data_IF_782509356228
#
_entry.id   IF_782509356228
#
_cell.length_a   1.000
_cell.length_b   1.000
_cell.length_c   1.000
_cell.angle_alpha   90.00
_cell.angle_beta   90.00
_cell.angle_gamma   90.00
#
_symmetry.space_group_name_H-M   'P 1'
#
loop_
_entity.id
_entity.type
_entity.pdbx_description
1 polymer ?
#
# COMPACT_ATOMS: atom_id res chain seq x y z
N UNK A 1 -0.45 2.52 -9.09
CA UNK A 1 -0.20 1.56 -8.01
C UNK A 1 0.57 2.31 -7.17
N UNK A 2 0.11 2.08 -5.79
CA UNK A 2 1.27 2.34 -4.62
C UNK A 2 1.66 0.85 -4.70
N UNK A 3 2.80 0.80 -3.98
CA UNK A 3 3.62 -0.80 -3.36
C UNK A 3 3.69 -0.56 -2.28
N UNK A 4 3.94 -1.45 -1.12
CA UNK A 4 3.70 -1.05 -0.03
C UNK A 4 4.84 -2.31 0.21
N UNK A 5 6.32 -1.65 0.85
CA UNK A 5 7.61 -3.06 0.42
C UNK A 5 7.52 -3.61 2.44
N UNK A 6 7.63 -5.04 2.66
CA UNK A 6 7.63 -5.00 3.95
C UNK A 6 9.08 -6.06 4.19
N UNK A 7 10.21 -5.76 5.20
CA UNK A 7 11.14 -6.54 5.56
C UNK A 7 10.89 -7.11 7.08
N UNK A 8 10.34 -8.28 7.56
CA UNK A 8 10.41 -8.82 8.40
C UNK A 8 11.69 -8.23 9.08
N UNK A 9 11.54 -8.38 10.77
CA UNK A 9 13.01 -8.92 11.39
C UNK A 9 14.35 -10.14 10.76
N UNK A 10 15.14 -9.41 11.10
CA UNK A 10 16.04 -10.53 10.17
C UNK A 10 17.38 -10.32 11.28
N UNK A 11 17.74 -11.45 12.32
CA UNK A 11 18.72 -10.82 13.00
C UNK A 11 20.28 -11.75 12.62
N UNK A 12 21.20 -10.70 12.48
CA UNK A 12 21.56 -9.58 13.71
C UNK A 12 21.53 -8.19 12.95
N UNK A 13 20.85 -8.05 11.62
CA UNK A 13 20.83 -7.25 10.68
C UNK A 13 19.95 -5.99 10.92
N UNK A 14 18.52 -6.57 11.07
CA UNK A 14 17.30 -5.38 11.40
C UNK A 14 16.32 -6.11 12.08
N UNK A 15 16.21 -5.73 13.64
CA UNK A 15 15.72 -6.34 14.99
C UNK A 15 14.47 -6.07 14.88
N UNK A 16 13.58 -5.05 13.95
CA UNK A 16 12.67 -4.74 14.22
C UNK A 16 11.54 -4.93 12.51
N UNK A 17 12.67 -5.12 11.75
CA UNK A 17 11.86 -5.08 10.20
C UNK A 17 11.94 -3.75 9.42
N UNK A 18 11.45 -4.26 8.12
CA UNK A 18 11.73 -2.37 7.81
C UNK A 18 10.27 -2.68 6.70
N UNK A 19 9.80 -1.06 6.64
CA UNK A 19 8.80 -0.81 5.88
C UNK A 19 8.73 0.37 4.84
N UNK A 20 8.43 0.23 3.79
CA UNK A 20 8.40 1.47 2.78
C UNK A 20 7.50 1.22 1.99
N UNK A 21 7.10 2.96 0.75
CA UNK A 21 6.48 2.95 0.31
C UNK A 21 6.75 3.90 -1.02
N UNK A 22 6.34 2.86 -2.20
CA UNK A 22 6.55 3.75 -3.77
C UNK A 22 5.43 3.88 -4.45
N UNK A 23 5.36 5.12 -4.41
CA UNK A 23 4.39 6.02 -6.07
C UNK A 23 4.43 5.31 -6.92
N UNK A 24 3.24 5.22 -7.81
CA UNK A 24 3.46 4.94 -9.54
C UNK A 24 4.59 6.13 -10.19
N UNK A 25 5.04 7.05 -9.90
CA UNK A 25 6.02 8.25 -10.21
C UNK A 25 7.39 8.00 -10.19
N UNK A 26 7.60 6.70 -9.05
CA UNK A 26 9.03 6.60 -8.53
C UNK A 26 9.56 7.27 -6.71
N UNK A 27 7.80 8.56 -6.26
CA UNK A 27 8.35 8.61 -5.30
C UNK A 27 8.88 7.58 -4.35
N UNK A 28 9.82 7.92 -3.50
CA UNK A 28 9.78 6.51 -2.56
C UNK A 28 9.97 7.21 -0.39
N UNK A 29 8.61 6.63 0.17
CA UNK A 29 8.76 7.13 1.34
C UNK A 29 9.44 5.83 2.17
N UNK A 30 10.39 6.15 2.41
CA UNK A 30 11.29 5.06 3.59
C UNK A 30 12.43 6.53 3.97
N UNK A 31 11.91 5.36 5.86
CA UNK A 31 12.75 6.80 6.41
C UNK A 31 13.27 5.52 7.68
N UNK A 32 14.66 5.15 7.11
CA UNK A 32 15.67 3.99 7.85
C UNK A 32 16.49 4.90 8.49
N UNK A 33 17.13 4.47 9.34
CA UNK A 33 18.08 4.75 10.29
C UNK A 33 19.26 4.56 9.65
N UNK A 34 20.30 5.18 9.18
CA UNK A 34 21.77 5.06 9.18
C UNK A 34 22.54 3.98 9.23
N UNK A 35 22.22 3.51 10.33
CA UNK A 35 23.18 2.52 10.90
C UNK A 35 21.71 2.02 11.28
N UNK A 36 21.48 0.44 11.48
CA UNK A 36 19.99 0.04 12.43
C UNK A 36 20.48 -0.26 13.59
N UNK A 37 21.82 -0.07 14.31
CA UNK A 37 22.39 -0.67 15.69
C UNK A 37 22.30 1.65 16.15
N UNK A 38 21.89 2.77 15.27
CA UNK A 38 22.01 3.57 15.81
C UNK A 38 20.66 4.22 15.93
N UNK A 39 20.46 4.98 17.29
CA UNK A 39 19.08 4.95 17.69
C UNK A 39 18.39 6.54 17.62
N UNK A 40 19.47 7.65 16.85
CA UNK A 40 18.86 8.81 16.70
C UNK A 40 19.60 9.28 15.33
N UNK A 41 20.31 8.57 13.79
CA UNK A 41 20.60 9.05 12.86
C UNK A 41 19.65 8.84 12.04
N UNK A 42 18.63 9.02 10.92
CA UNK A 42 18.30 8.81 9.68
C UNK A 42 19.61 8.87 8.49
N UNK A 43 19.39 8.43 7.72
CA UNK A 43 19.93 8.74 6.66
C UNK A 43 19.69 9.50 5.81
N UNK A 44 20.44 10.05 4.13
CA UNK A 44 19.55 11.19 3.54
C UNK A 44 18.11 10.70 3.19
N UNK A 45 17.09 10.42 3.69
CA UNK A 45 16.04 9.73 3.00
C UNK A 45 15.66 10.33 2.04
N UNK A 46 16.08 11.43 1.30
CA UNK A 46 15.66 12.18 0.04
C UNK A 46 15.90 11.53 -1.11
N UNK A 47 16.89 10.34 -1.20
CA UNK A 47 17.73 9.60 -2.28
C UNK A 47 17.04 8.00 -2.22
N UNK A 48 16.27 7.93 -0.84
CA UNK A 48 15.97 6.64 -0.83
C UNK A 48 15.26 6.23 -1.96
N UNK A 49 16.06 4.60 -2.15
CA UNK A 49 14.95 4.05 -2.92
C UNK A 49 14.68 2.71 -2.51
N UNK A 50 13.95 1.26 -3.28
CA UNK A 50 13.80 0.45 -3.36
C UNK A 50 15.15 -0.45 -2.93
N UNK A 51 16.38 -0.55 -3.98
CA UNK A 51 17.27 -1.14 -4.23
C UNK A 51 17.66 -0.79 -3.25
N UNK A 52 18.16 0.54 -2.38
CA UNK A 52 19.15 0.94 -1.49
C UNK A 52 18.50 0.38 -0.01
N UNK A 53 17.42 0.44 0.03
CA UNK A 53 16.85 -0.76 0.92
C UNK A 53 16.96 -2.07 1.23
N UNK A 54 16.53 -2.49 -0.04
CA UNK A 54 17.33 -4.00 -0.26
C UNK A 54 18.62 -4.33 0.09
N UNK A 55 19.42 -3.42 -0.68
CA UNK A 55 20.73 -3.70 -0.21
C UNK A 55 21.35 -3.43 1.64
N UNK A 56 20.62 -2.48 2.14
CA UNK A 56 20.39 -2.12 3.32
C UNK A 56 19.98 -3.55 4.34
N UNK A 57 19.09 -3.91 3.80
CA UNK A 57 18.46 -5.15 4.54
C UNK A 57 19.02 -6.80 3.99
N UNK A 58 20.08 -6.47 3.07
CA UNK A 58 20.70 -7.70 2.15
C UNK A 58 19.75 -8.59 1.63
N UNK A 59 18.83 -8.03 1.27
CA UNK A 59 17.75 -8.99 1.04
C UNK A 59 16.65 -8.22 0.09
N UNK A 60 15.76 -8.80 -0.21
CA UNK A 60 14.69 -8.09 -1.17
C UNK A 60 13.58 -8.12 -0.19
N UNK A 61 12.62 -6.97 0.07
CA UNK A 61 11.29 -7.05 0.59
C UNK A 61 10.66 -9.10 0.74
N UNK A 62 10.11 -9.39 1.86
CA UNK A 62 9.94 -10.13 2.33
C UNK A 62 7.95 -10.41 1.39
N UNK A 63 7.44 -8.82 1.79
CA UNK A 63 5.87 -8.89 0.94
C UNK A 63 5.94 -7.64 0.23
N UNK A 64 5.29 -7.58 -0.45
CA UNK A 64 4.64 -6.55 -1.24
C UNK A 64 3.42 -6.53 -1.53
N UNK A 65 2.42 -5.36 -0.85
CA UNK A 65 1.26 -4.58 -1.02
C UNK A 65 1.23 -4.31 -2.30
N UNK A 66 0.40 -3.96 -3.11
CA UNK A 66 -0.05 -3.54 -4.50
C UNK A 66 -1.45 -2.64 -4.14
N UNK A 67 -1.32 -1.47 -4.29
CA UNK A 67 -2.69 -0.80 -3.62
C UNK A 67 -3.21 0.17 -4.71
N UNK A 68 -4.34 0.06 -5.08
CA UNK A 68 -4.66 0.95 -6.58
C UNK A 68 -5.19 1.96 -5.78
N UNK A 69 -4.48 3.24 -6.26
CA UNK A 69 -4.47 4.75 -5.79
C UNK A 69 -4.41 5.74 -7.38
N UNK A 70 -5.61 6.74 -7.26
CA UNK A 70 -5.83 7.61 -8.44
C UNK A 70 -4.89 8.73 -8.00
N UNK A 71 -4.53 9.85 -8.83
CA UNK A 71 -3.46 10.35 -9.02
C UNK A 71 -3.15 11.30 -7.70
N UNK A 72 -4.27 11.77 -7.84
CA UNK A 72 -5.40 12.99 -6.23
C UNK A 72 -4.36 12.29 -4.76
N UNK A 73 -4.80 11.14 -4.84
CA UNK A 73 -4.27 10.24 -3.32
C UNK A 73 -2.71 9.81 -3.73
N UNK A 74 -2.18 9.69 -4.72
CA UNK A 74 -0.43 10.20 -4.85
C UNK A 74 -0.02 11.06 -4.34
N UNK A 75 -0.41 12.46 -5.22
CA UNK A 75 0.04 13.58 -5.24
C UNK A 75 -0.04 13.81 -3.42
N UNK A 76 -1.27 13.81 -2.61
CA UNK A 76 -1.02 14.23 -1.73
C UNK A 76 -0.26 13.28 -0.53
N UNK A 77 0.58 11.94 -0.64
CA UNK A 77 1.35 11.74 -0.13
C UNK A 77 2.23 12.40 -0.49
N UNK A 78 2.88 12.37 -1.61
CA UNK A 78 4.37 13.32 -2.38
C UNK A 78 4.13 14.27 -1.57
N UNK A 79 3.07 15.31 -1.50
CA UNK A 79 3.31 16.71 -0.73
C UNK A 79 3.69 16.17 0.55
N UNK A 80 2.90 15.31 1.75
CA UNK A 80 3.48 15.18 2.54
C UNK A 80 4.92 14.86 3.33
N UNK A 81 5.21 13.81 2.01
CA UNK A 81 6.63 12.79 2.33
C UNK A 81 7.33 14.14 1.97
N UNK A 82 7.44 15.18 1.24
CA UNK A 82 8.43 16.27 0.89
C UNK A 82 8.51 17.27 2.18
N UNK A 83 7.17 17.62 2.39
CA UNK A 83 7.11 18.76 3.70
C UNK A 83 7.40 17.79 4.98
N UNK A 84 7.75 16.74 4.96
CA UNK A 84 7.75 15.85 6.14
C UNK A 84 9.72 16.11 6.17
N UNK A 85 10.61 15.59 4.90
CA UNK A 85 11.45 15.59 5.06
C UNK A 85 12.28 17.27 5.35
N UNK A 86 11.85 18.08 4.74
CA UNK A 86 12.07 19.19 4.87
C UNK A 86 12.35 19.70 6.88
N UNK A 87 10.53 19.27 7.50
CA UNK A 87 11.27 19.47 8.65
C UNK A 87 11.81 18.26 9.97
N UNK A 88 11.64 17.38 9.32
CA UNK A 88 11.96 15.81 10.00
C UNK A 88 13.60 14.87 9.67
N UNK A 89 13.82 15.68 8.66
CA UNK A 89 15.05 14.65 7.45
C UNK A 89 15.84 14.43 8.91
N UNK A 90 16.63 14.72 9.95
CA UNK A 90 17.49 14.15 10.97
C UNK A 90 16.67 13.45 12.33
N UNK A 91 15.20 13.53 12.58
CA UNK A 91 14.71 13.20 13.96
C UNK A 91 14.18 12.22 14.17
N UNK A 92 14.81 11.09 13.20
CA UNK A 92 14.69 9.63 13.67
C UNK A 92 14.37 8.96 14.93
N UNK A 93 13.05 8.41 15.18
CA UNK A 93 12.83 7.29 16.72
C UNK A 93 12.33 6.51 16.49
N UNK A 94 12.81 5.45 17.25
CA UNK A 94 12.72 3.73 16.90
C UNK A 94 10.91 3.70 17.24
N UNK A 95 10.56 4.66 18.37
CA UNK A 95 8.94 4.06 18.92
C UNK A 95 8.28 5.06 18.72
N UNK A 96 8.51 6.15 17.94
CA UNK A 96 7.73 7.27 17.82
C UNK A 96 7.44 8.01 16.63
N UNK A 97 8.65 7.71 15.97
CA UNK A 97 9.34 8.88 14.69
C UNK A 97 9.92 7.68 13.53
N UNK A 98 9.76 6.49 13.29
CA UNK A 98 10.15 5.75 12.30
C UNK A 98 9.44 5.32 11.14
N UNK A 99 10.23 4.15 10.58
CA UNK A 99 9.26 3.87 8.87
C UNK A 99 8.26 3.62 8.95
N UNK A 100 7.50 2.73 10.27
CA UNK A 100 6.07 2.44 10.04
C UNK A 100 5.33 3.53 10.57
N UNK A 101 5.80 4.15 11.22
CA UNK A 101 4.97 5.83 11.33
C UNK A 101 4.91 6.38 10.36
N UNK A 102 6.10 7.02 9.36
CA UNK A 102 5.89 7.45 8.51
C UNK A 102 5.27 6.96 7.48
N UNK A 103 4.95 5.78 7.34
CA UNK A 103 4.36 4.98 6.57
C UNK A 103 2.87 5.15 6.66
N UNK A 104 2.50 4.83 7.74
CA UNK A 104 0.68 4.66 8.30
C UNK A 104 0.29 6.79 8.03
N UNK A 105 1.62 7.38 7.80
CA UNK A 105 1.00 8.80 8.36
C UNK A 105 0.61 9.26 6.58
N UNK A 106 1.67 8.59 5.77
CA UNK A 106 1.90 8.65 4.41
C UNK A 106 0.16 8.14 3.63
N UNK A 107 -0.17 6.87 4.34
CA UNK A 107 -1.68 6.07 4.11
C UNK A 107 -2.68 7.38 4.49
N UNK A 108 -2.44 8.01 6.00
CA UNK A 108 -3.69 9.26 5.92
C UNK A 108 -3.14 10.00 4.90
N UNK A 109 -2.38 10.70 5.19
CA UNK A 109 -2.77 12.03 3.67
C UNK A 109 -2.70 11.48 2.83
N UNK A 110 -3.11 10.06 2.33
CA UNK A 110 -3.48 9.89 1.23
C UNK A 110 -5.48 9.67 1.23
N UNK A 111 -5.95 8.43 2.40
CA UNK A 111 -7.21 8.64 2.46
C UNK A 111 -7.76 8.76 3.73
N UNK A 112 -7.53 10.48 4.32
CA UNK A 112 -7.80 10.59 5.16
C UNK A 112 -9.38 10.70 6.11
N UNK A 113 -9.96 9.99 4.73
CA UNK A 113 -11.59 9.12 5.94
C UNK A 113 -11.46 8.08 6.02
N UNK A 114 -10.39 7.81 5.40
CA UNK A 114 -10.57 5.85 5.57
C UNK A 114 -9.07 5.81 6.81
N UNK A 115 -8.84 6.62 7.32
CA UNK A 115 -7.62 6.65 8.34
C UNK A 115 -8.11 7.04 9.41
N UNK A 116 -8.34 6.04 10.73
CA UNK A 116 -8.73 6.63 11.83
C UNK A 116 -7.56 6.71 12.77
N UNK A 117 -7.35 7.76 13.33
CA UNK A 117 -6.42 8.74 14.07
C UNK A 117 -6.06 7.73 15.42
N UNK A 118 -7.56 7.41 16.42
CA UNK A 118 -7.28 6.76 17.34
C UNK A 118 -7.13 5.53 17.33
N UNK A 119 -6.65 5.09 16.25
CA UNK A 119 -6.25 3.69 16.01
C UNK A 119 -4.65 3.87 16.11
N UNK A 120 -4.16 4.74 16.33
CA UNK A 120 -2.38 4.74 16.49
C UNK A 120 -2.63 4.10 17.52
N UNK A 121 -1.63 2.96 17.71
CA UNK A 121 -1.09 2.09 18.44
C UNK A 121 0.09 2.91 19.56
N UNK A 122 0.01 2.61 20.61
CA UNK A 122 1.70 2.98 21.27
C UNK A 122 2.97 3.12 20.62
N UNK A 123 3.15 1.95 19.73
CA UNK A 123 4.35 1.85 19.30
C UNK A 123 3.81 0.89 17.43
N UNK A 124 4.25 1.89 16.67
CA UNK A 124 3.78 1.83 15.36
C UNK A 124 5.41 0.64 14.64
N UNK A 125 4.78 -0.71 14.38
CA UNK A 125 5.81 -1.75 13.79
C UNK A 125 5.93 -1.88 12.32
N UNK A 126 6.57 -1.91 11.80
CA UNK A 126 6.05 -2.71 10.18
C UNK A 126 5.20 -3.86 9.79
N UNK A 127 5.37 -4.55 10.88
CA UNK A 127 4.71 -6.03 10.74
C UNK A 127 3.28 -5.66 10.89
N UNK A 128 2.58 -4.69 12.23
CA UNK A 128 1.92 -3.88 12.43
C UNK A 128 1.19 -3.30 11.33
N UNK A 129 1.79 -2.03 10.71
CA UNK A 129 1.48 -1.00 9.62
C UNK A 129 1.25 -1.88 8.21
N UNK A 130 2.07 -2.90 7.85
CA UNK A 130 1.89 -3.83 6.58
C UNK A 130 0.47 -4.72 6.81
N UNK A 131 0.52 -4.99 7.93
CA UNK A 131 -1.00 -6.35 8.18
C UNK A 131 -2.54 -5.31 8.45
N UNK A 132 -2.14 -4.05 8.98
CA UNK A 132 -3.14 -3.50 8.75
C UNK A 132 -3.22 -2.65 7.42
N UNK A 133 -2.68 -2.32 6.74
CA UNK A 133 -2.68 -1.86 5.21
C UNK A 133 -2.95 -3.39 4.20
N UNK A 134 -2.76 -4.32 4.60
CA UNK A 134 -3.11 -5.69 3.86
C UNK A 134 -4.76 -5.95 3.97
N UNK A 135 -4.74 -6.10 5.48
CA UNK A 135 -6.23 -5.94 5.87
C UNK A 135 -7.40 -5.39 5.25
N UNK A 136 -6.94 -4.01 5.51
CA UNK A 136 -8.06 -2.75 4.39
C UNK A 136 -8.08 -2.71 3.12
N UNK A 137 -6.90 -3.07 2.08
CA UNK A 137 -6.90 -2.43 1.26
C UNK A 137 -6.86 -4.00 0.40
N UNK A 138 -6.97 -4.98 0.97
CA UNK A 138 -6.49 -6.71 0.61
C UNK A 138 -8.54 -7.02 0.31
N UNK A 139 -8.33 -6.50 1.42
CA UNK A 139 -10.21 -6.65 1.48
C UNK A 139 -10.69 -5.80 0.43
N UNK A 140 -10.68 -4.69 0.15
CA UNK A 140 -10.82 -3.95 -1.07
C UNK A 140 -11.24 -4.09 -2.28
N UNK A 141 -9.78 -5.26 -2.79
CA UNK A 141 -9.42 -5.67 -3.93
C UNK A 141 -10.77 -6.78 -3.89
N UNK A 142 -10.84 -7.87 -2.93
CA UNK A 142 -11.94 -8.92 -3.22
C UNK A 142 -12.95 -8.53 -3.75
N UNK A 143 -13.78 -7.11 -2.91
CA UNK A 143 -14.73 -6.90 -2.50
C UNK A 143 -14.73 -6.13 -4.04
N UNK A 144 -13.72 -5.52 -4.75
CA UNK A 144 -13.97 -4.37 -6.38
C UNK A 144 -13.99 -5.57 -6.82
N UNK A 145 -13.11 -6.78 -7.15
CA UNK A 145 -13.03 -7.61 -7.90
C UNK A 145 -14.39 -8.85 -7.88
N UNK A 146 -15.09 -8.61 -6.79
CA UNK A 146 -16.27 -9.64 -7.03
C UNK A 146 -17.38 -9.26 -7.77
N UNK A 147 -17.20 -7.54 -7.25
CA UNK A 147 -18.65 -6.68 -8.26
C UNK A 147 -18.29 -6.36 -9.48
N UNK A 148 -17.13 -6.14 -9.97
CA UNK A 148 -16.74 -6.34 -11.57
C UNK A 148 -17.38 -7.90 -12.29
N UNK A 149 -17.02 -8.91 -11.52
CA UNK A 149 -17.17 -10.49 -11.82
C UNK A 149 -19.11 -10.63 -11.94
N UNK A 150 -19.37 -9.80 -10.83
CA UNK A 150 -20.69 -9.59 -10.62
C UNK A 150 -21.66 -8.69 -12.09
N UNK A 151 -20.91 -7.54 -11.86
CA UNK A 151 -21.13 -6.63 -13.47
C UNK A 151 -21.49 -7.82 -14.32
N UNK A 152 -20.08 -8.50 -14.93
CA UNK A 152 -20.00 -9.41 -16.22
C UNK A 152 -21.28 -10.21 -16.49
N UNK A 153 -21.52 -10.84 -15.18
CA UNK A 153 -22.74 -12.18 -15.23
C UNK A 153 -23.50 -11.48 -15.06
N UNK A 154 -23.84 -10.16 -15.12
CA UNK A 154 -25.08 -9.72 -15.13
C UNK A 154 -25.36 -9.49 -16.63
N UNK A 155 -24.30 -8.49 -17.07
CA UNK A 155 -24.42 -8.18 -18.41
C UNK A 155 -24.66 -9.54 -19.97
N UNK A 156 -23.73 -10.77 -18.82
CA UNK A 156 -24.01 -12.16 -19.87
C UNK A 156 -25.56 -12.49 -19.84
N UNK A 157 -25.46 -12.91 -18.40
CA UNK A 157 -27.33 -12.86 -18.59
C UNK A 157 -28.33 -12.61 -19.39
N UNK A 158 -28.42 -10.92 -19.65
CA UNK A 158 -28.92 -9.97 -19.99
C UNK A 158 -28.78 -10.67 -21.95
N UNK A 159 -27.51 -10.73 -22.03
CA UNK A 159 -27.26 -11.54 -23.60
C UNK A 159 -27.97 -12.89 -23.49
N UNK A 160 -27.77 -13.54 -22.65
CA UNK A 160 -28.35 -14.92 -23.20
C UNK A 160 -30.11 -14.78 -23.13
N UNK A 161 -30.38 -13.61 -22.12
CA UNK A 161 -32.18 -13.61 -22.75
C UNK A 161 -32.37 -12.72 -23.66
N UNK A 162 -31.54 -11.81 -24.28
CA UNK A 162 -32.19 -11.25 -25.86
C UNK A 162 -32.16 -12.62 -26.75
N UNK A 163 -30.70 -13.55 -26.60
CA UNK A 163 -30.85 -14.10 -27.73
C UNK A 163 -31.57 -15.44 -27.43
N UNK A 164 -32.62 -15.89 -26.43
CA UNK A 164 -33.53 -16.17 -26.33
C UNK A 164 -34.80 -15.69 -26.49
N UNK A 165 -35.30 -14.31 -26.81
CA UNK A 165 -36.47 -13.74 -27.16
C UNK A 165 -36.04 -13.51 -28.69
N UNK A 166 -34.76 -13.19 -28.83
CA UNK A 166 -34.69 -12.06 -30.30
C UNK A 166 -34.55 -13.33 -31.80
N UNK A 167 -33.80 -14.55 -31.11
CA UNK A 167 -33.16 -15.49 -32.21
C UNK A 167 -33.64 -16.99 -31.76
N UNK A 168 -34.67 -17.22 -30.79
CA UNK A 168 -34.79 -18.38 -30.94
C UNK A 168 -36.03 -18.54 -32.14
N UNK A 169 -35.90 -19.55 -33.59
CA UNK A 169 -37.25 -19.43 -34.03
C UNK A 169 -38.28 -19.99 -33.94
N UNK A 170 -39.43 -19.49 -33.85
CA UNK A 170 -40.48 -19.72 -33.60
C UNK A 170 -41.13 -21.34 -33.82
N UNK A 171 -41.53 -21.97 -32.87
CA UNK A 171 -41.92 -23.34 -33.44
C UNK A 171 -42.78 -23.37 -34.78
N UNK A 172 -42.09 -23.73 -36.14
CA UNK A 172 -42.96 -23.73 -37.00
C UNK A 172 -44.67 -25.16 -36.99
N UNK A 173 -45.57 -24.36 -36.90
CA UNK A 173 -46.95 -25.43 -36.54
C UNK A 173 -47.11 -26.44 -37.78
N UNK A 174 -46.65 -27.36 -38.07
CA UNK A 174 -46.81 -28.44 -38.33
C UNK A 174 -48.57 -28.60 -38.86
N UNK A 175 -48.85 -28.20 -39.78
CA UNK A 175 -50.45 -28.49 -40.13
C UNK A 175 -50.84 -29.89 -40.63
#
# INVERSE_FOLDING_TARGET
>A
MIKVYRWGPNFPYSFFGHISMQLSDGTYVSFWPSNPLSIGHSRDNERCTYDSDSLDELRRADEILEIPADADTQDRIKRFWKEYLVKHKYSYHLLTNNCATIVKRAFKHGWPTQVDYNSFQMIDTPDYVFGWASQKWGKHFVVQFMEEVSSLIRNLSMLCIVYKLVLEPKPIKQS
#
